data_IF_845044682880
#
_entry.id   IF_845044682880
#
_cell.length_a   1.000
_cell.length_b   1.000
_cell.length_c   1.000
_cell.angle_alpha   90.00
_cell.angle_beta   90.00
_cell.angle_gamma   90.00
#
_symmetry.space_group_name_H-M   'P 1'
#
loop_
_entity.id
_entity.type
_entity.pdbx_description
1 polymer ?
#
# COMPACT_ATOMS: atom_id res chain seq x y z
N UNK A 1 -63.85 -7.83 10.38
CA UNK A 1 -62.85 -7.48 10.10
C UNK A 1 -61.41 -7.43 10.60
N UNK A 2 -61.15 -8.87 11.09
CA UNK A 2 -59.70 -8.84 11.78
C UNK A 2 -58.17 -9.45 10.64
N UNK A 3 -59.35 -10.16 9.71
CA UNK A 3 -58.60 -10.50 8.11
C UNK A 3 -57.41 -9.30 7.56
N UNK A 4 -58.22 -7.92 8.02
CA UNK A 4 -57.98 -6.52 6.74
C UNK A 4 -56.39 -5.78 7.98
N UNK A 5 -56.52 -6.12 9.20
CA UNK A 5 -55.62 -5.23 9.70
C UNK A 5 -54.00 -5.98 9.63
N UNK A 6 -54.31 -7.76 9.41
CA UNK A 6 -53.13 -8.31 9.53
C UNK A 6 -52.70 -8.61 8.03
N UNK A 7 -53.48 -8.19 7.04
CA UNK A 7 -52.42 -7.84 5.29
C UNK A 7 -51.70 -6.45 5.76
N UNK A 8 -52.32 -5.23 6.16
CA UNK A 8 -51.70 -4.18 6.40
C UNK A 8 -50.35 -4.09 6.99
N UNK A 9 -50.28 -5.17 8.38
CA UNK A 9 -48.64 -4.93 8.83
C UNK A 9 -48.15 -6.15 8.38
N UNK A 10 -48.25 -6.71 7.24
CA UNK A 10 -47.43 -7.81 6.97
C UNK A 10 -46.71 -6.90 5.64
N UNK A 11 -47.54 -5.91 5.08
CA UNK A 11 -46.97 -5.24 4.12
C UNK A 11 -45.96 -3.72 4.33
N UNK A 12 -46.06 -3.73 5.70
CA UNK A 12 -45.42 -2.22 6.11
C UNK A 12 -43.82 -3.18 6.74
N UNK A 13 -44.00 -4.54 7.41
CA UNK A 13 -42.61 -5.24 7.68
C UNK A 13 -41.61 -5.58 6.40
N UNK A 14 -42.85 -5.73 4.89
CA UNK A 14 -41.78 -5.83 3.56
C UNK A 14 -41.04 -4.75 3.11
N UNK A 15 -42.16 -3.46 3.62
CA UNK A 15 -41.44 -2.31 3.41
C UNK A 15 -39.95 -2.10 4.42
N UNK A 16 -40.20 -2.38 5.37
CA UNK A 16 -39.02 -1.20 6.13
C UNK A 16 -38.00 -2.60 6.08
N UNK A 17 -38.46 -3.98 5.55
CA UNK A 17 -36.76 -5.52 5.19
C UNK A 17 -36.53 -4.58 4.03
N UNK A 18 -37.36 -4.15 2.99
CA UNK A 18 -36.27 -3.82 2.16
C UNK A 18 -35.67 -2.33 1.71
N UNK A 19 -36.11 -1.66 2.74
CA UNK A 19 -35.19 -0.51 3.00
C UNK A 19 -34.11 -0.66 3.72
N UNK A 20 -34.27 -1.82 4.92
CA UNK A 20 -32.89 -2.12 5.20
C UNK A 20 -31.82 -2.62 4.37
N UNK A 21 -32.05 -3.51 3.38
CA UNK A 21 -31.49 -4.16 2.62
C UNK A 21 -30.59 -3.32 1.48
N UNK A 22 -31.40 -2.07 1.10
CA UNK A 22 -30.69 -0.88 0.52
C UNK A 22 -29.90 -0.27 1.40
N UNK A 23 -29.83 -0.18 3.12
CA UNK A 23 -29.22 0.95 3.51
C UNK A 23 -28.04 0.40 4.36
N UNK A 24 -27.62 -1.10 3.72
CA UNK A 24 -26.52 -2.05 4.12
C UNK A 24 -25.00 -1.02 3.52
N UNK A 25 -25.38 -0.53 2.54
CA UNK A 25 -24.02 -0.34 1.64
C UNK A 25 -23.48 1.36 1.96
N UNK A 26 -23.89 1.99 3.30
CA UNK A 26 -23.72 2.93 3.95
C UNK A 26 -22.64 2.97 4.93
N UNK A 27 -22.12 1.79 5.49
CA UNK A 27 -21.23 1.91 5.67
C UNK A 27 -19.48 1.62 4.99
N UNK A 28 -20.02 3.20 4.47
CA UNK A 28 -18.40 3.74 3.62
C UNK A 28 -17.83 3.88 5.41
N UNK A 29 -17.57 3.24 5.91
CA UNK A 29 -16.25 3.83 7.13
C UNK A 29 -15.41 4.67 6.19
N UNK A 30 -16.03 6.23 6.89
CA UNK A 30 -15.07 7.43 6.94
C UNK A 30 -14.20 6.93 8.02
N UNK A 31 -12.93 5.65 7.28
CA UNK A 31 -11.85 6.10 7.75
C UNK A 31 -11.20 7.50 8.09
N UNK A 32 -11.42 8.44 8.82
CA UNK A 32 -10.90 9.42 8.82
C UNK A 32 -9.67 9.84 7.87
N UNK A 33 -9.94 11.15 7.52
CA UNK A 33 -9.05 11.16 5.76
C UNK A 33 -7.58 11.44 6.82
N UNK A 34 -7.61 11.62 8.27
CA UNK A 34 -6.63 11.88 9.14
C UNK A 34 -5.58 10.62 9.35
N UNK A 35 -6.84 9.23 9.09
CA UNK A 35 -5.82 7.87 9.91
C UNK A 35 -5.00 7.42 8.12
N UNK A 36 -5.70 7.91 7.28
CA UNK A 36 -5.47 7.36 5.73
C UNK A 36 -4.22 8.42 5.40
N UNK A 37 -4.33 9.73 5.57
CA UNK A 37 -3.17 10.44 5.84
C UNK A 37 -2.06 10.11 7.19
N UNK A 38 -2.75 9.33 8.13
CA UNK A 38 -1.23 8.87 8.90
C UNK A 38 -0.46 7.85 8.26
N UNK A 39 -1.46 6.70 7.70
CA UNK A 39 -0.78 5.90 7.06
C UNK A 39 -0.18 6.08 5.92
N UNK A 40 -0.54 7.25 5.04
CA UNK A 40 0.24 7.81 3.82
C UNK A 40 1.34 8.58 4.09
N UNK A 41 1.82 9.04 5.42
CA UNK A 41 2.32 9.68 5.87
C UNK A 41 3.41 8.52 6.44
N UNK A 42 3.17 7.67 6.99
CA UNK A 42 4.39 6.95 7.21
C UNK A 42 4.88 6.03 6.30
N UNK A 43 3.77 5.52 5.47
CA UNK A 43 4.47 5.11 3.80
C UNK A 43 4.81 6.07 3.17
N UNK A 44 5.22 7.61 3.17
CA UNK A 44 5.89 8.45 2.97
C UNK A 44 7.28 8.66 3.00
N UNK A 45 7.21 8.18 4.44
CA UNK A 45 8.97 7.84 5.35
C UNK A 45 9.43 6.96 4.13
N UNK A 46 8.56 5.55 3.75
CA UNK A 46 9.20 4.26 3.05
C UNK A 46 9.27 4.16 1.75
N UNK A 47 9.15 5.40 1.09
CA UNK A 47 9.55 5.51 -0.29
C UNK A 47 10.91 5.53 0.22
N UNK A 48 11.54 4.10 0.35
CA UNK A 48 12.95 3.64 0.21
C UNK A 48 14.15 4.41 -0.39
N UNK A 49 14.73 5.26 0.26
CA UNK A 49 15.80 5.89 -0.15
C UNK A 49 16.60 5.01 -1.58
N UNK A 50 15.98 4.28 -2.25
CA UNK A 50 16.21 3.89 -3.72
C UNK A 50 16.86 4.34 -4.49
N UNK A 51 18.04 4.08 -4.44
CA UNK A 51 19.39 4.54 -5.68
C UNK A 51 19.38 3.58 -6.78
N UNK A 52 19.74 3.82 -7.62
CA UNK A 52 19.88 3.46 -9.20
C UNK A 52 21.54 1.84 -8.67
N UNK A 53 21.06 0.73 -8.55
CA UNK A 53 22.13 0.11 -8.58
C UNK A 53 22.79 -0.61 -8.93
N UNK A 54 24.10 -1.70 -8.84
CA UNK A 54 24.63 -2.33 -10.20
C UNK A 54 24.75 -3.61 -9.92
N UNK A 55 24.53 -4.52 -10.44
CA UNK A 55 24.43 -5.83 -10.10
C UNK A 55 25.79 -6.99 -10.36
N UNK A 56 26.39 -6.25 -11.01
CA UNK A 56 28.02 -6.43 -11.50
C UNK A 56 29.16 -5.69 -10.60
N UNK A 57 29.81 -5.88 -9.81
CA UNK A 57 30.98 -4.96 -9.23
C UNK A 57 32.29 -5.84 -9.32
N UNK A 58 33.22 -5.59 -10.81
CA UNK A 58 34.90 -5.63 -10.00
C UNK A 58 35.53 -4.79 -9.10
N UNK A 59 35.92 -6.07 -7.98
CA UNK A 59 37.08 -5.36 -7.28
C UNK A 59 38.35 -5.33 -7.90
N UNK A 60 38.92 -4.56 -7.24
CA UNK A 60 40.54 -4.54 -7.80
C UNK A 60 41.28 -3.30 -6.75
N UNK A 61 42.52 -4.69 -6.13
CA UNK A 61 43.48 -3.24 -4.81
C UNK A 61 44.09 -2.49 -5.58
N UNK A 62 43.73 -1.80 -6.97
CA UNK A 62 44.04 -0.54 -7.32
C UNK A 62 43.39 0.39 -7.26
N UNK A 63 44.10 1.25 -6.48
CA UNK A 63 42.89 2.73 -6.19
C UNK A 63 43.27 2.96 -7.54
N UNK A 64 41.85 3.81 -7.74
CA UNK A 64 41.25 4.55 -6.81
C UNK A 64 39.66 3.70 -7.05
N UNK A 65 39.29 3.23 -5.80
CA UNK A 65 38.03 2.67 -5.61
C UNK A 65 36.65 3.52 -5.26
N UNK A 66 35.41 3.22 -6.12
CA UNK A 66 34.72 4.28 -5.55
C UNK A 66 33.27 3.40 -4.95
N UNK A 67 32.91 4.31 -4.31
CA UNK A 67 31.28 3.79 -3.35
C UNK A 67 30.40 3.64 -4.12
N UNK A 68 29.51 2.26 -4.33
CA UNK A 68 28.91 2.50 -5.46
C UNK A 68 27.59 0.79 -4.57
N UNK A 69 26.67 1.39 -5.54
CA UNK A 69 25.68 0.92 -4.42
C UNK A 69 24.98 -0.52 -5.41
N UNK A 70 25.34 -1.83 -4.21
CA UNK A 70 25.37 -3.33 -5.20
C UNK A 70 24.04 -3.50 -4.50
N UNK A 71 23.10 -3.84 -5.83
CA UNK A 71 21.78 -4.60 -5.72
C UNK A 71 21.58 -5.79 -5.17
N UNK A 72 22.35 -6.79 -4.85
CA UNK A 72 22.50 -7.83 -3.79
C UNK A 72 22.02 -7.55 -2.42
N UNK A 73 22.74 -7.13 -1.73
CA UNK A 73 22.27 -6.03 -0.57
C UNK A 73 21.80 -4.85 -0.14
N UNK A 74 21.72 -4.31 -0.94
CA UNK A 74 21.20 -3.17 -1.34
C UNK A 74 22.19 -1.91 -0.95
N UNK A 75 23.49 -2.02 -0.84
CA UNK A 75 23.92 -1.57 0.55
C UNK A 75 25.26 -0.85 -0.45
N UNK A 76 25.68 0.36 -0.11
CA UNK A 76 27.35 0.75 -0.98
C UNK A 76 28.41 -0.09 -0.45
N UNK A 77 29.31 -0.54 -1.85
CA UNK A 77 30.98 -1.14 -1.26
C UNK A 77 31.58 -0.67 -2.09
N UNK A 78 32.75 -0.73 -1.89
CA UNK A 78 33.86 -0.46 -2.92
C UNK A 78 34.12 -1.48 -4.29
N UNK A 79 34.43 -0.67 -5.08
CA UNK A 79 34.70 -1.01 -6.71
C UNK A 79 35.13 0.05 -7.75
N UNK A 80 35.94 -0.59 -8.48
CA UNK A 80 36.50 -0.41 -9.52
C UNK A 80 35.73 -0.01 -11.49
N UNK A 81 34.91 -1.04 -11.39
CA UNK A 81 34.07 -1.63 -12.71
C UNK A 81 32.89 -1.96 -12.05
N UNK A 82 31.79 -1.51 -13.21
CA UNK A 82 30.58 -1.52 -12.37
C UNK A 82 29.72 -1.57 -13.45
N UNK A 83 28.94 -2.98 -13.69
CA UNK A 83 27.83 -2.43 -14.73
C UNK A 83 25.76 -3.01 -14.47
N UNK A 84 25.47 -3.23 -15.63
CA UNK A 84 24.16 -3.73 -15.06
C UNK A 84 23.39 -2.97 -14.24
N UNK A 85 22.59 -2.07 -14.24
CA UNK A 85 22.10 -0.81 -13.80
C UNK A 85 20.65 -1.68 -12.95
N UNK A 86 20.46 -2.00 -12.11
CA UNK A 86 19.12 -2.32 -11.19
C UNK A 86 18.24 -0.95 -10.12
N UNK A 87 17.06 -1.45 -9.44
CA UNK A 87 16.77 -0.38 -8.99
C UNK A 87 16.74 -0.83 -7.56
N UNK A 88 17.18 -0.43 -6.44
CA UNK A 88 17.44 -1.14 -5.12
C UNK A 88 16.58 -0.45 -3.93
N UNK A 89 15.22 -1.25 -3.51
CA UNK A 89 14.71 0.03 -2.69
C UNK A 89 15.19 -0.13 -1.03
N UNK A 90 15.27 0.78 -0.64
CA UNK A 90 16.59 0.35 0.52
C UNK A 90 14.97 1.06 1.81
N UNK A 91 14.12 -0.08 2.15
CA UNK A 91 13.17 -0.23 3.12
C UNK A 91 13.95 -0.39 4.94
#
# INVERSE_FOLDING_TARGET
MGKKIIGVIVFIAITVAASWNNQQNINKFKLSDLALENVEALAQGEWGQGGICYQNIQYDHVFPNNYILYCGECRYILGFSYWNTNFCLQF
#
